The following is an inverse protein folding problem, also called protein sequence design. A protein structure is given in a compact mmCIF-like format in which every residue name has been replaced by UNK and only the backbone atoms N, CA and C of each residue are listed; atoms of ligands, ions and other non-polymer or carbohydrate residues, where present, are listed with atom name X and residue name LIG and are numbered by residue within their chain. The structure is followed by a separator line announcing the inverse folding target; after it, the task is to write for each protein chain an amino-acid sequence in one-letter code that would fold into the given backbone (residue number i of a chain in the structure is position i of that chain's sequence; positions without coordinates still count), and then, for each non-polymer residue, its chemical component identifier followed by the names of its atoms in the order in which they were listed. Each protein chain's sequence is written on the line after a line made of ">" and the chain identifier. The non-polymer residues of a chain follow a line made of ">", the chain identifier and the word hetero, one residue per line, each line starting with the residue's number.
data_IF_143043397784
#
_entry.id   IF_143043397784
#
_cell.length_a   1.000
_cell.length_b   1.000
_cell.length_c   1.000
_cell.angle_alpha   90.00
_cell.angle_beta   90.00
_cell.angle_gamma   90.00
#
_symmetry.space_group_name_H-M   'P 1'
#
loop_
_entity.id
_entity.type
_entity.pdbx_description
1 polymer ?
#
# COMPACT_ATOMS: atom_id res chain seq x y z
N UNK A 1 8.23 11.78 41.01
CA UNK A 1 8.85 13.12 40.38
C UNK A 1 9.27 12.00 39.33
N UNK A 2 8.95 12.42 38.23
CA UNK A 2 9.37 11.57 36.74
C UNK A 2 10.90 11.67 36.40
N UNK A 3 11.67 11.63 36.47
CA UNK A 3 13.06 11.67 35.65
C UNK A 3 14.28 11.32 34.73
N UNK A 4 13.08 11.31 33.65
CA UNK A 4 13.64 10.24 32.31
C UNK A 4 14.07 11.94 31.95
N UNK A 5 15.50 11.62 31.43
CA UNK A 5 16.70 12.22 30.82
C UNK A 5 16.03 12.86 29.72
N UNK A 6 15.73 14.15 29.32
CA UNK A 6 15.08 14.33 27.92
C UNK A 6 16.62 14.74 26.83
N UNK A 7 17.18 13.84 25.76
CA UNK A 7 18.26 13.93 24.86
C UNK A 7 17.97 15.51 24.22
N UNK A 8 18.45 16.64 24.20
CA UNK A 8 18.54 18.00 23.66
C UNK A 8 18.22 17.08 21.83
N UNK A 9 17.00 18.00 21.39
CA UNK A 9 16.49 17.36 20.32
C UNK A 9 15.44 16.48 19.92
N UNK A 10 15.35 15.54 20.80
CA UNK A 10 14.47 14.33 20.80
C UNK A 10 12.96 14.86 21.88
N UNK A 11 11.98 14.04 21.29
CA UNK A 11 10.66 14.19 21.94
C UNK A 11 10.98 13.54 23.25
N UNK A 12 9.93 13.45 24.18
CA UNK A 12 9.90 12.62 25.13
C UNK A 12 9.64 11.53 24.72
N UNK A 13 9.62 9.78 24.72
CA UNK A 13 8.65 8.93 24.54
C UNK A 13 7.56 8.96 24.85
N UNK A 14 5.69 9.36 24.38
CA UNK A 14 4.89 9.71 24.89
C UNK A 14 4.05 10.45 24.26
N UNK A 15 5.18 11.53 24.45
CA UNK A 15 4.83 13.11 23.89
C UNK A 15 4.99 13.70 22.98
N UNK A 16 4.00 14.29 21.83
CA UNK A 16 4.59 14.83 20.36
C UNK A 16 4.86 16.25 20.79
N UNK A 17 5.87 16.45 19.79
CA UNK A 17 6.34 18.05 19.24
C UNK A 17 5.17 18.94 19.03
N UNK A 18 4.00 18.48 19.10
CA UNK A 18 2.72 19.05 18.55
C UNK A 18 1.51 18.55 18.89
N UNK A 19 1.44 18.45 20.38
CA UNK A 19 0.21 18.42 21.18
C UNK A 19 -0.88 18.75 20.68
N UNK A 20 -1.01 19.60 19.62
CA UNK A 20 -2.52 20.29 19.26
C UNK A 20 -2.54 19.18 17.85
N UNK A 21 -1.76 18.54 17.28
CA UNK A 21 -1.32 17.85 16.30
C UNK A 21 -1.82 18.73 15.12
N UNK A 22 -1.99 18.58 14.09
CA UNK A 22 -2.02 18.72 12.76
C UNK A 22 -3.62 19.75 12.64
N UNK A 23 -3.28 21.41 12.35
CA UNK A 23 -4.53 22.19 12.77
C UNK A 23 -6.17 21.36 11.53
N UNK A 24 -6.87 21.02 12.49
CA UNK A 24 -8.41 20.73 11.74
C UNK A 24 -8.61 21.21 10.51
N UNK A 25 -8.69 21.13 9.60
CA UNK A 25 -9.13 21.72 8.06
C UNK A 25 -7.46 22.00 7.56
N UNK A 26 -6.37 21.66 7.53
CA UNK A 26 -5.18 21.90 7.35
C UNK A 26 -5.18 21.07 5.66
N UNK A 27 -5.52 21.70 4.64
CA UNK A 27 -5.35 21.13 3.17
C UNK A 27 -3.72 20.75 3.39
N UNK A 28 -3.46 19.82 2.60
CA UNK A 28 -2.19 19.49 2.45
C UNK A 28 -1.75 20.10 1.42
N UNK A 29 -0.33 20.61 0.95
CA UNK A 29 0.23 21.38 0.03
C UNK A 29 0.31 20.87 -1.55
N UNK A 30 -0.41 19.26 -1.48
CA UNK A 30 -1.15 18.39 -2.50
C UNK A 30 -2.90 18.88 -3.07
N UNK A 31 -3.07 19.65 -2.28
CA UNK A 31 -4.42 19.96 -2.84
C UNK A 31 -4.34 21.54 -3.81
N UNK A 32 -3.66 21.40 -4.50
CA UNK A 32 -3.76 21.86 -5.42
C UNK A 32 -4.95 23.11 -6.32
N UNK A 33 -5.56 21.81 -6.45
CA UNK A 33 -6.61 22.11 -7.15
C UNK A 33 -7.66 22.73 -6.51
N UNK A 34 -8.38 24.09 -7.02
CA UNK A 34 -9.69 24.79 -6.70
C UNK A 34 -10.83 23.67 -6.02
N UNK A 35 -11.55 23.67 -4.83
CA UNK A 35 -12.87 23.08 -4.80
C UNK A 35 -14.21 23.26 -5.78
N UNK A 36 -13.90 24.62 -6.63
CA UNK A 36 -14.68 25.12 -7.71
C UNK A 36 -14.43 24.69 -9.30
N UNK A 37 -13.24 23.89 -9.39
CA UNK A 37 -12.44 23.44 -10.41
C UNK A 37 -12.63 21.78 -10.42
N UNK A 38 -12.86 21.02 -9.26
CA UNK A 38 -13.48 20.13 -9.12
C UNK A 38 -14.76 19.80 -9.42
N UNK A 39 -15.85 20.44 -8.58
CA UNK A 39 -17.00 20.26 -8.89
C UNK A 39 -17.52 21.18 -10.33
N UNK A 40 -16.63 21.95 -10.56
CA UNK A 40 -17.00 21.79 -12.59
C UNK A 40 -16.85 20.73 -13.36
N UNK A 41 -15.56 20.46 -12.88
CA UNK A 41 -15.02 18.93 -13.65
C UNK A 41 -16.10 17.72 -13.59
N UNK A 42 -16.43 17.63 -12.39
CA UNK A 42 -17.24 16.55 -12.06
C UNK A 42 -18.65 16.65 -13.00
N UNK A 43 -19.00 17.56 -12.50
CA UNK A 43 -20.40 18.08 -13.75
C UNK A 43 -20.44 17.75 -15.34
N UNK A 44 -19.04 18.19 -15.60
CA UNK A 44 -18.61 17.94 -17.46
C UNK A 44 -18.68 16.45 -17.43
N UNK A 45 -18.26 15.86 -16.48
CA UNK A 45 -17.79 14.08 -16.48
C UNK A 45 -19.07 13.73 -16.55
N UNK A 46 -20.15 14.39 -15.42
CA UNK A 46 -21.48 13.53 -14.90
C UNK A 46 -22.07 13.46 -16.70
N UNK A 47 -22.77 14.81 -17.41
CA UNK A 47 -22.86 14.55 -18.46
C UNK A 47 -22.22 13.82 -19.71
N UNK A 48 -21.05 13.93 -19.58
CA UNK A 48 -19.94 13.24 -20.66
C UNK A 48 -20.32 11.67 -20.68
N UNK A 49 -20.76 11.12 -19.53
CA UNK A 49 -21.06 9.90 -18.69
C UNK A 49 -22.54 9.46 -19.73
N UNK A 50 -23.43 10.56 -19.10
CA UNK A 50 -25.04 10.65 -19.67
C UNK A 50 -25.05 10.35 -21.05
N UNK A 51 -24.38 11.29 -22.00
CA UNK A 51 -24.34 11.22 -23.29
C UNK A 51 -23.65 9.72 -24.23
N UNK A 52 -23.25 8.95 -23.36
CA UNK A 52 -22.54 7.61 -23.52
C UNK A 52 -21.32 7.58 -23.94
N UNK A 53 -20.00 8.52 -23.53
CA UNK A 53 -18.89 8.65 -24.05
C UNK A 53 -18.31 7.60 -22.92
N UNK A 54 -17.89 6.95 -24.36
CA UNK A 54 -16.92 5.51 -23.41
C UNK A 54 -16.23 5.47 -22.66
N UNK A 55 -15.17 7.04 -23.14
CA UNK A 55 -13.58 7.03 -21.99
C UNK A 55 -14.26 7.77 -20.82
N UNK A 56 -15.10 8.64 -20.77
CA UNK A 56 -15.81 9.23 -19.24
C UNK A 56 -16.32 8.16 -18.54
N UNK A 57 -17.31 6.97 -18.99
CA UNK A 57 -18.05 6.24 -18.35
C UNK A 57 -16.49 4.49 -18.11
N UNK A 58 -15.52 4.83 -18.94
CA UNK A 58 -14.78 4.01 -18.22
C UNK A 58 -13.34 4.92 -17.32
N UNK A 59 -13.26 6.06 -17.09
CA UNK A 59 -12.65 6.95 -16.20
C UNK A 59 -13.78 6.59 -14.80
N UNK A 60 -15.09 6.70 -14.86
CA UNK A 60 -15.66 6.37 -13.63
C UNK A 60 -15.77 5.09 -13.20
N UNK A 61 -15.19 4.16 -14.17
CA UNK A 61 -15.63 2.77 -13.81
C UNK A 61 -14.33 2.32 -12.92
N UNK A 62 -13.04 2.56 -13.89
CA UNK A 62 -12.09 2.56 -13.17
C UNK A 62 -11.67 3.29 -11.81
N UNK A 63 -12.42 4.25 -11.71
CA UNK A 63 -11.84 4.98 -10.11
C UNK A 63 -12.97 4.28 -8.78
N UNK A 64 -13.89 4.13 -9.52
CA UNK A 64 -15.27 3.37 -8.48
C UNK A 64 -15.00 1.77 -8.21
N UNK A 65 -14.37 1.03 -9.08
CA UNK A 65 -14.67 -0.57 -8.90
C UNK A 65 -12.94 -0.85 -8.98
N UNK A 66 -12.73 -1.29 -7.96
CA UNK A 66 -11.08 -1.82 -7.80
C UNK A 66 -10.90 -2.78 -8.63
N UNK A 67 -9.64 -2.47 -9.22
CA UNK A 67 -8.94 -3.28 -10.42
C UNK A 67 -8.70 -4.53 -9.91
N UNK A 68 -9.14 -5.96 -10.79
CA UNK A 68 -8.74 -7.25 -10.03
C UNK A 68 -7.52 -7.34 -10.10
N UNK A 69 -6.20 -7.36 -9.36
CA UNK A 69 -5.56 -7.86 -9.17
C UNK A 69 -5.17 -9.00 -9.99
N UNK A 70 -3.77 -9.25 -10.84
CA UNK A 70 -3.07 -10.59 -11.23
C UNK A 70 -2.85 -11.33 -10.16
N UNK A 71 -3.90 -12.32 -10.60
CA UNK A 71 -3.89 -13.89 -9.59
C UNK A 71 -2.57 -14.75 -10.77
N UNK A 72 -1.65 -15.87 -10.74
CA UNK A 72 -1.15 -16.80 -10.61
C UNK A 72 -2.44 -18.12 -11.45
N UNK A 73 -3.04 -18.35 -12.66
CA UNK A 73 -3.57 -19.33 -12.14
C UNK A 73 -2.89 -20.50 -11.83
N UNK A 74 -3.48 -21.01 -11.63
CA UNK A 74 -3.29 -22.83 -10.78
C UNK A 74 -2.83 -23.59 -12.43
N UNK A 75 -1.77 -24.03 -12.66
CA UNK A 75 -1.42 -24.50 -13.88
C UNK A 75 -0.62 -23.60 -15.00
N UNK A 76 -0.58 -22.78 -14.30
CA UNK A 76 0.39 -22.10 -15.00
C UNK A 76 2.06 -22.42 -15.16
N UNK A 77 2.73 -22.06 -16.09
CA UNK A 77 4.47 -22.30 -15.97
C UNK A 77 4.85 -21.71 -14.86
N UNK A 78 4.78 -20.45 -14.56
CA UNK A 78 4.85 -19.44 -13.38
C UNK A 78 4.43 -20.23 -11.81
N UNK A 79 3.02 -20.78 -12.13
CA UNK A 79 2.95 -21.40 -10.86
C UNK A 79 3.57 -22.64 -10.01
N UNK A 80 3.78 -23.74 -11.67
CA UNK A 80 4.66 -24.91 -11.46
C UNK A 80 6.52 -24.30 -11.02
N UNK A 81 6.73 -22.79 -11.52
CA UNK A 81 8.23 -22.80 -10.89
C UNK A 81 8.23 -22.02 -9.54
N UNK A 82 7.13 -21.59 -9.25
CA UNK A 82 7.27 -21.21 -7.82
C UNK A 82 6.99 -22.65 -7.10
N UNK A 83 5.92 -23.58 -7.09
CA UNK A 83 6.25 -24.73 -6.63
C UNK A 83 7.44 -25.38 -6.33
N UNK A 84 8.16 -25.55 -7.84
CA UNK A 84 9.32 -26.41 -7.70
C UNK A 84 10.28 -25.33 -6.78
N UNK A 85 10.32 -24.33 -6.78
CA UNK A 85 11.12 -23.42 -6.03
C UNK A 85 11.05 -23.43 -4.56
N UNK A 86 9.48 -23.70 -4.33
CA UNK A 86 9.58 -23.78 -2.87
C UNK A 86 10.12 -25.52 -2.24
N UNK A 87 10.30 -26.39 -3.10
CA UNK A 87 10.33 -28.15 -3.03
C UNK A 87 11.56 -27.63 -2.74
N UNK A 88 12.37 -27.03 -3.32
CA UNK A 88 14.22 -27.22 -3.24
C UNK A 88 14.53 -26.11 -2.51
N UNK A 89 13.88 -25.08 -1.85
CA UNK A 89 14.41 -24.48 -0.55
C UNK A 89 14.22 -25.70 0.77
N UNK A 90 12.51 -26.07 0.16
CA UNK A 90 12.64 -27.40 1.87
C UNK A 90 13.27 -28.31 1.86
N UNK A 91 13.72 -28.87 0.77
CA UNK A 91 14.82 -29.65 0.89
C UNK A 91 15.82 -29.47 1.02
N UNK A 92 16.78 -28.21 0.84
CA UNK A 92 17.61 -27.52 1.22
C UNK A 92 17.86 -26.91 2.73
N UNK A 93 16.76 -26.93 2.95
CA UNK A 93 16.85 -26.60 4.67
C UNK A 93 17.12 -28.12 5.66
N UNK A 94 15.95 -28.89 5.29
CA UNK A 94 16.67 -30.08 5.60
C UNK A 94 17.59 -30.87 5.69
N UNK A 95 18.42 -30.77 4.60
CA UNK A 95 19.62 -31.05 4.57
C UNK A 95 20.58 -30.36 5.24
N UNK A 96 20.52 -28.56 5.64
CA UNK A 96 21.46 -28.18 6.28
C UNK A 96 21.01 -28.30 7.52
N UNK A 97 19.65 -28.85 8.32
CA UNK A 97 19.50 -29.30 9.62
C UNK A 97 20.24 -30.40 9.83
N UNK A 98 19.99 -31.61 8.56
CA UNK A 98 21.05 -32.76 8.94
C UNK A 98 22.66 -32.63 9.38
N UNK A 99 22.92 -31.64 8.78
CA UNK A 99 24.17 -31.54 8.44
C UNK A 99 24.92 -30.83 9.83
N UNK A 100 24.03 -30.03 10.32
CA UNK A 100 23.92 -29.40 12.07
C UNK A 100 24.51 -29.82 13.06
N UNK A 101 23.31 -31.19 12.84
CA UNK A 101 23.07 -32.34 13.94
C UNK A 101 24.36 -33.26 14.18
N UNK A 102 24.93 -33.79 12.56
CA UNK A 102 26.23 -34.22 12.60
C UNK A 102 27.26 -33.77 12.74
N UNK A 103 27.35 -32.07 13.05
CA UNK A 103 28.35 -31.58 13.02
C UNK A 103 28.66 -31.29 15.01
N UNK A 104 27.06 -31.77 15.23
CA UNK A 104 27.04 -31.75 16.90
C UNK A 104 28.07 -32.88 17.86
N UNK A 105 27.71 -33.33 16.90
CA UNK A 105 29.16 -34.52 17.78
C UNK A 105 30.57 -35.10 17.70
#
# INVERSE_FOLDING_TARGET
>A
MDNRIVVKGRFRKGESGNPAGRPKGAKGKRNQIPEELTADALAKLAALVAEGDTQAIRMVLDRVIPTLRAVTAAGSLDAELIQMKIKELGEFEARLAALEEASRD
#
